data_IF_390425860157
#
_entry.id   IF_390425860157
#
_cell.length_a   1.000
_cell.length_b   1.000
_cell.length_c   1.000
_cell.angle_alpha   90.00
_cell.angle_beta   90.00
_cell.angle_gamma   90.00
#
_symmetry.space_group_name_H-M   'P 1'
#
loop_
_entity.id
_entity.type
_entity.pdbx_description
1 polymer ?
#
# COMPACT_ATOMS: atom_id res chain seq x y z
N UNK A 1 17.42 -2.33 -4.31
CA UNK A 1 16.52 -1.94 -3.61
C UNK A 1 15.40 -0.06 -3.35
N UNK A 2 14.32 -0.50 -4.18
CA UNK A 2 14.33 1.11 -3.74
C UNK A 2 13.64 1.41 -2.12
N UNK A 3 13.85 2.95 -1.57
CA UNK A 3 13.73 3.00 -0.22
C UNK A 3 12.55 2.68 -0.12
N UNK A 4 12.10 2.25 1.29
CA UNK A 4 11.19 2.04 2.39
C UNK A 4 11.11 3.16 2.95
N UNK A 5 9.47 3.91 3.19
CA UNK A 5 9.41 4.64 3.69
C UNK A 5 8.29 4.41 4.56
N UNK A 6 8.32 4.47 6.26
CA UNK A 6 6.79 4.81 6.85
C UNK A 6 6.31 6.14 7.16
N UNK A 7 4.76 5.84 6.83
CA UNK A 7 3.86 7.37 6.75
C UNK A 7 2.95 7.51 7.59
N UNK A 8 2.40 7.97 7.72
CA UNK A 8 1.14 8.14 8.40
C UNK A 8 -0.33 8.40 7.54
N UNK A 9 -1.35 8.05 7.63
CA UNK A 9 -2.54 8.68 6.86
C UNK A 9 -2.61 10.18 8.32
N UNK A 10 -2.69 11.15 7.62
CA UNK A 10 -3.43 12.26 9.04
C UNK A 10 -4.55 12.33 8.85
N UNK A 11 -5.31 12.88 10.24
CA UNK A 11 -6.67 13.02 10.08
C UNK A 11 -6.99 14.57 8.64
N UNK A 12 -8.04 14.91 8.44
CA UNK A 12 -8.42 15.80 7.76
C UNK A 12 -8.35 17.18 8.77
N UNK A 13 -7.84 18.44 8.36
CA UNK A 13 -7.66 19.72 8.76
C UNK A 13 -6.46 19.86 9.82
N UNK A 14 -5.89 18.75 10.10
CA UNK A 14 -4.63 19.04 10.76
C UNK A 14 -3.94 19.84 10.16
N UNK A 15 -3.27 20.45 10.74
CA UNK A 15 -1.75 21.88 10.16
C UNK A 15 -0.56 21.18 11.17
N UNK A 16 0.31 20.19 10.24
CA UNK A 16 1.51 19.44 11.55
C UNK A 16 2.14 20.54 11.97
N UNK A 17 2.31 20.71 13.12
CA UNK A 17 3.62 21.46 14.15
C UNK A 17 5.06 20.67 13.99
N UNK A 18 5.24 19.56 13.43
CA UNK A 18 6.03 18.82 12.67
C UNK A 18 6.89 20.03 11.91
N UNK A 19 8.27 20.23 11.90
CA UNK A 19 9.48 21.57 11.27
C UNK A 19 10.10 20.55 10.07
N UNK A 20 10.19 19.50 10.11
CA UNK A 20 11.48 18.57 8.87
C UNK A 20 10.55 17.06 8.45
N UNK A 21 9.42 17.42 8.51
CA UNK A 21 9.18 16.10 7.65
C UNK A 21 8.09 16.55 6.67
N UNK A 22 8.08 15.35 5.33
CA UNK A 22 7.81 15.39 4.48
C UNK A 22 5.69 15.34 4.39
N UNK A 23 5.26 16.29 3.77
CA UNK A 23 3.44 15.99 3.65
C UNK A 23 3.19 15.45 2.06
N UNK A 24 2.76 14.60 2.31
CA UNK A 24 2.10 14.71 0.63
C UNK A 24 0.62 14.19 0.54
N UNK A 25 0.38 15.18 -0.54
CA UNK A 25 -1.39 14.80 -0.17
C UNK A 25 -1.31 14.22 -2.02
N UNK A 26 -2.57 13.35 -1.93
CA UNK A 26 -2.58 12.42 -3.09
C UNK A 26 -4.64 12.62 -2.70
N UNK A 27 -4.70 12.97 -4.16
CA UNK A 27 -6.22 12.74 -4.75
C UNK A 27 -6.40 11.16 -4.46
N UNK A 28 -8.19 11.01 -4.29
CA UNK A 28 -8.54 9.55 -4.98
C UNK A 28 -7.72 9.15 -6.04
N UNK A 29 -7.31 7.70 -5.68
CA UNK A 29 -6.76 6.92 -6.99
C UNK A 29 -7.41 5.57 -6.86
N UNK A 30 -7.28 4.54 -7.90
CA UNK A 30 -7.48 3.11 -7.73
C UNK A 30 -6.52 2.23 -7.78
N UNK A 31 -6.84 1.58 -6.36
CA UNK A 31 -5.79 0.02 -6.29
C UNK A 31 -5.85 -0.79 -6.36
N UNK A 32 -5.51 -1.95 -7.41
CA UNK A 32 -5.71 -3.41 -6.82
C UNK A 32 -5.23 -3.59 -5.56
N UNK A 33 -5.90 -4.46 -4.71
CA UNK A 33 -5.66 -4.84 -3.47
C UNK A 33 -5.82 -6.01 -3.43
N UNK A 34 -4.81 -6.98 -1.91
CA UNK A 34 -4.80 -8.01 -1.33
C UNK A 34 -4.46 -7.79 -0.07
N UNK A 35 -6.08 -8.46 0.55
CA UNK A 35 -5.58 -9.08 2.01
C UNK A 35 -4.88 -9.81 2.61
N UNK A 36 -3.37 -9.73 3.30
CA UNK A 36 -2.98 -10.73 3.62
C UNK A 36 -3.21 -11.20 5.41
N UNK A 37 -4.02 -12.30 5.50
CA UNK A 37 -4.10 -12.63 7.17
C UNK A 37 -2.39 -13.04 7.74
N UNK A 38 -2.65 -12.77 8.87
CA UNK A 38 -0.93 -13.30 9.47
C UNK A 38 0.55 -13.28 8.82
N UNK A 39 0.53 -11.69 8.08
CA UNK A 39 1.26 -11.54 7.37
C UNK A 39 2.89 -11.69 7.69
N UNK A 40 3.02 -11.69 9.14
CA UNK A 40 4.51 -11.94 9.80
C UNK A 40 4.46 -13.71 10.05
N UNK A 41 3.85 -14.56 9.85
CA UNK A 41 3.90 -16.08 10.37
C UNK A 41 5.37 -16.29 9.56
N UNK A 42 5.51 -16.03 8.58
CA UNK A 42 6.55 -16.34 7.45
C UNK A 42 7.02 -14.91 6.32
N UNK A 43 6.99 -13.73 6.67
CA UNK A 43 7.18 -12.41 6.48
C UNK A 43 8.00 -12.44 4.29
N UNK A 44 9.00 -13.47 4.50
CA UNK A 44 10.27 -13.24 3.48
C UNK A 44 9.49 -14.08 2.35
N UNK A 45 8.35 -14.95 2.83
CA UNK A 45 7.42 -15.50 2.19
C UNK A 45 6.03 -15.31 1.59
N UNK A 46 5.07 -15.21 2.77
CA UNK A 46 4.05 -14.37 2.64
C UNK A 46 3.43 -13.18 1.66
N UNK A 47 4.66 -12.20 2.74
CA UNK A 47 4.54 -10.79 2.27
C UNK A 47 4.61 -10.49 0.07
N UNK A 48 6.02 -11.34 -0.25
CA UNK A 48 6.17 -11.55 -1.31
C UNK A 48 5.24 -12.33 -2.44
N UNK A 49 4.61 -13.23 -1.64
CA UNK A 49 3.85 -14.23 -2.50
C UNK A 49 2.39 -13.35 -2.81
N UNK A 50 1.82 -12.93 -1.92
CA UNK A 50 0.73 -11.56 -2.04
C UNK A 50 1.19 -10.99 -2.59
N UNK A 51 2.26 -10.22 -3.25
CA UNK A 51 2.47 -9.13 -4.08
C UNK A 51 2.46 -9.93 -5.50
N UNK A 52 3.11 -11.10 -5.64
CA UNK A 52 3.01 -11.88 -7.02
C UNK A 52 1.45 -12.47 -7.61
N UNK A 53 0.60 -12.75 -6.40
CA UNK A 53 -0.51 -12.80 -6.74
C UNK A 53 -2.14 -12.21 -7.30
N UNK A 54 -1.40 -10.75 -6.30
CA UNK A 54 -1.94 -9.71 -6.90
C UNK A 54 -1.20 -9.10 -7.97
N UNK A 55 -0.31 -9.32 -8.71
CA UNK A 55 0.58 -8.65 -9.66
C UNK A 55 -0.12 -9.84 -10.88
N UNK A 56 -0.10 -11.20 -10.74
CA UNK A 56 -0.93 -11.63 -11.48
C UNK A 56 -2.25 -11.64 -11.83
N UNK A 57 -3.32 -11.32 -10.82
CA UNK A 57 -4.42 -10.81 -11.04
C UNK A 57 -4.54 -9.57 -12.14
N UNK A 58 -3.53 -8.82 -12.06
CA UNK A 58 -3.70 -7.74 -12.41
C UNK A 58 -3.65 -8.00 -14.06
N UNK A 59 -2.31 -8.80 -13.90
CA UNK A 59 -2.04 -8.96 -15.54
C UNK A 59 -2.97 -9.69 -16.49
N UNK A 60 -3.74 -10.72 -15.68
CA UNK A 60 -4.87 -11.62 -16.15
C UNK A 60 -5.87 -10.99 -16.68
N UNK A 61 -6.27 -9.65 -15.88
CA UNK A 61 -7.55 -9.15 -16.01
C UNK A 61 -7.22 -7.66 -16.62
N UNK A 62 -6.09 -7.42 -17.24
CA UNK A 62 -5.11 -6.18 -18.34
C UNK A 62 -5.43 -4.75 -17.38
N UNK A 63 -5.33 -4.99 -16.15
CA UNK A 63 -5.35 -3.73 -15.16
C UNK A 63 -4.18 -3.16 -15.16
N UNK A 64 -3.94 -2.06 -15.76
CA UNK A 64 -2.56 -1.43 -15.69
C UNK A 64 -2.35 -0.88 -14.51
N UNK A 65 -0.69 -0.39 -14.57
CA UNK A 65 -0.41 -0.04 -13.34
C UNK A 65 -0.26 1.48 -13.54
N UNK A 66 -0.56 2.20 -12.66
CA UNK A 66 -0.15 3.79 -12.82
C UNK A 66 1.12 4.26 -11.96
N UNK A 67 1.44 4.94 -13.16
CA UNK A 67 3.10 5.89 -13.05
C UNK A 67 2.96 6.97 -12.91
N UNK A 68 1.56 7.56 -12.49
CA UNK A 68 1.70 9.06 -12.49
C UNK A 68 2.25 9.73 -11.65
N UNK A 69 3.30 11.01 -11.17
CA UNK A 69 3.80 11.62 -10.30
C UNK A 69 2.59 12.03 -9.48
N UNK A 70 2.94 12.02 -8.03
CA UNK A 70 2.41 12.17 -6.80
C UNK A 70 1.34 11.18 -6.52
N UNK A 71 1.61 9.71 -7.31
CA UNK A 71 0.51 9.11 -6.30
C UNK A 71 1.74 7.76 -6.11
N UNK A 72 1.77 7.86 -5.07
CA UNK A 72 2.28 6.44 -3.99
C UNK A 72 2.03 5.18 -4.89
N UNK A 73 2.74 4.26 -5.90
CA UNK A 73 2.41 3.21 -6.77
C UNK A 73 2.56 2.14 -5.98
N UNK A 74 3.00 2.19 -4.56
CA UNK A 74 2.63 1.06 -3.80
C UNK A 74 2.97 0.85 -2.46
N UNK A 75 1.49 0.46 -2.01
CA UNK A 75 1.89 1.07 -0.20
C UNK A 75 1.27 -0.55 0.55
N UNK A 76 1.89 -0.85 1.86
CA UNK A 76 1.28 -1.76 2.59
C UNK A 76 0.35 -0.90 3.58
N UNK A 77 -0.69 -1.37 4.54
CA UNK A 77 -1.54 -1.08 5.23
C UNK A 77 -1.57 -2.44 6.43
N UNK A 78 -0.96 -1.82 8.01
CA UNK A 78 -0.77 -3.06 8.30
C UNK A 78 -2.27 -2.84 9.61
N UNK A 79 -2.74 -3.77 10.05
CA UNK A 79 -3.87 -3.62 11.23
C UNK A 79 -3.94 -5.05 11.93
N UNK A 80 -4.51 -4.67 13.05
CA UNK A 80 -4.60 -5.75 14.17
C UNK A 80 -6.60 -5.86 14.26
N UNK A 81 -7.11 -6.88 13.89
CA UNK A 81 -8.61 -7.36 13.85
C UNK A 81 -8.71 -8.67 14.82
N UNK A 82 -9.46 -8.50 16.16
CA UNK A 82 -9.90 -9.56 16.56
C UNK A 82 -8.35 -10.36 16.90
N UNK A 83 -7.54 -9.93 17.63
CA UNK A 83 -6.09 -10.11 17.60
C UNK A 83 -5.39 -11.20 16.63
N UNK A 84 -5.95 -10.91 15.47
CA UNK A 84 -4.85 -11.13 14.00
C UNK A 84 -4.53 -10.15 13.36
N UNK A 85 -3.48 -10.14 13.16
CA UNK A 85 -2.52 -9.19 12.13
C UNK A 85 -2.85 -9.00 10.72
N UNK A 86 -3.16 -8.33 9.96
CA UNK A 86 -3.77 -8.33 8.75
C UNK A 86 -2.73 -6.99 7.84
N UNK A 87 -2.49 -7.20 6.50
CA UNK A 87 -2.08 -6.02 5.86
C UNK A 87 -2.64 -6.21 4.43
N UNK A 88 -2.99 -5.62 4.58
CA UNK A 88 -3.31 -4.93 2.74
C UNK A 88 -2.23 -4.53 2.00
N UNK A 89 -2.00 -5.12 0.80
CA UNK A 89 -1.22 -4.55 -0.15
C UNK A 89 -2.05 -3.51 -1.30
N UNK A 90 -1.20 -2.79 -1.49
CA UNK A 90 -2.30 -2.00 -2.40
C UNK A 90 -0.94 -1.62 -3.81
N UNK A 91 -1.71 -1.96 -5.18
CA UNK A 91 -0.63 -1.56 -6.35
C UNK A 91 -1.61 -0.18 -7.03
N UNK A 92 -1.04 1.05 -7.31
CA UNK A 92 -1.92 2.02 -8.10
C UNK A 92 -2.14 1.49 -9.64
N UNK A 93 -3.93 1.55 -9.77
CA UNK A 93 -4.08 1.02 -10.88
C UNK A 93 -4.59 1.85 -11.85
N UNK A 94 -4.26 1.98 -13.05
CA UNK A 94 -5.09 2.72 -14.43
C UNK A 94 -7.02 2.75 -14.23
N UNK A 95 -7.62 3.88 -14.61
CA UNK A 95 -8.41 4.47 -14.43
C UNK A 95 -9.77 3.49 -15.34
#
# INVERSE_FOLDING_TARGET
MHGYMAAWILPDGITPDFADEEILFQAEQKYAAVTIRNPFCAPFAVIPNGYKALMAYMQMNGIAHCKKDGVISCFEKEYLRDDVWYMDVYIAAEG
#
